data_IF_725816183990
#
_entry.id   IF_725816183990
#
_cell.length_a   1.000
_cell.length_b   1.000
_cell.length_c   1.000
_cell.angle_alpha   90.00
_cell.angle_beta   90.00
_cell.angle_gamma   90.00
#
_symmetry.space_group_name_H-M   'P 1'
#
loop_
_entity.id
_entity.type
_entity.pdbx_description
1 polymer ?
#
# COMPACT_ATOMS: atom_id res chain seq x y z
N UNK A 1 19.09 -0.49 -26.34
CA UNK A 1 18.91 -1.19 -25.36
C UNK A 1 18.04 -0.19 -24.57
N UNK A 2 17.38 -0.57 -23.60
CA UNK A 2 16.47 0.12 -22.44
C UNK A 2 16.20 1.53 -22.73
N UNK A 3 14.72 1.54 -23.04
CA UNK A 3 13.58 1.82 -21.82
C UNK A 3 13.04 1.34 -21.22
N UNK A 4 13.18 1.05 -20.18
CA UNK A 4 12.63 0.40 -19.36
C UNK A 4 11.55 1.35 -18.44
N UNK A 5 10.14 0.95 -19.16
CA UNK A 5 8.63 1.06 -18.95
C UNK A 5 8.53 1.22 -17.72
N UNK A 6 8.54 1.82 -16.88
CA UNK A 6 8.18 2.50 -15.56
C UNK A 6 6.73 1.96 -15.81
N UNK A 7 6.12 1.18 -15.09
CA UNK A 7 4.65 0.34 -15.27
C UNK A 7 3.91 1.95 -14.81
N UNK A 8 2.58 2.41 -15.28
CA UNK A 8 2.23 3.54 -14.78
C UNK A 8 1.59 3.59 -13.24
N UNK A 9 1.59 2.45 -12.65
CA UNK A 9 0.95 2.15 -11.28
C UNK A 9 1.77 1.40 -10.03
N UNK A 10 3.05 1.49 -10.46
CA UNK A 10 4.62 1.16 -9.41
C UNK A 10 4.35 2.22 -8.08
N UNK A 11 4.24 1.57 -6.63
CA UNK A 11 4.82 2.22 -5.88
C UNK A 11 5.24 2.01 -4.91
N UNK A 12 6.68 2.34 -6.05
CA UNK A 12 8.11 1.87 -4.93
C UNK A 12 7.92 2.92 -4.18
N UNK A 13 8.26 2.05 -2.40
CA UNK A 13 8.54 2.32 -1.09
C UNK A 13 10.28 2.94 -1.08
N UNK A 14 10.64 3.82 -0.86
CA UNK A 14 12.26 4.23 -0.90
C UNK A 14 12.50 4.40 0.47
N UNK A 15 12.97 4.11 1.62
CA UNK A 15 12.92 4.48 2.65
C UNK A 15 14.80 4.93 2.78
N UNK A 16 14.28 6.20 3.37
CA UNK A 16 15.89 6.61 4.02
C UNK A 16 16.17 6.20 5.58
N UNK A 17 17.06 5.43 5.59
CA UNK A 17 17.20 4.66 6.79
C UNK A 17 18.07 5.59 7.72
N UNK A 18 18.67 6.32 7.89
CA UNK A 18 19.42 7.36 8.42
C UNK A 18 18.41 8.32 8.78
N UNK A 19 17.37 8.92 8.09
CA UNK A 19 16.37 10.08 8.81
C UNK A 19 15.40 9.36 9.43
N UNK A 20 15.03 7.92 9.12
CA UNK A 20 13.94 7.23 10.02
C UNK A 20 14.56 7.02 11.39
N UNK A 21 15.89 6.35 11.48
CA UNK A 21 16.61 6.07 12.81
C UNK A 21 15.87 7.36 13.24
N UNK A 22 16.66 8.47 12.62
CA UNK A 22 16.65 9.87 13.64
C UNK A 22 15.56 10.09 13.71
N UNK A 23 14.36 10.34 13.14
CA UNK A 23 13.07 10.79 13.60
C UNK A 23 12.93 9.64 14.99
N UNK A 24 12.96 8.58 14.54
CA UNK A 24 12.35 7.42 15.95
C UNK A 24 13.13 7.69 17.13
N UNK A 25 14.43 8.14 17.03
CA UNK A 25 15.33 8.28 18.20
C UNK A 25 15.36 9.81 18.77
N UNK A 26 14.77 10.58 18.22
CA UNK A 26 14.27 11.92 18.35
C UNK A 26 12.61 12.31 18.90
N UNK A 27 11.77 11.55 18.36
CA UNK A 27 10.45 12.05 18.40
C UNK A 27 10.29 11.05 19.55
N UNK A 28 8.54 10.84 20.58
CA UNK A 28 8.27 10.24 21.33
C UNK A 28 7.54 9.73 20.87
N UNK A 29 7.48 8.52 19.45
CA UNK A 29 7.19 8.01 18.74
C UNK A 29 6.73 6.36 19.13
N UNK A 30 5.43 6.29 19.42
CA UNK A 30 4.75 5.14 19.81
C UNK A 30 4.93 3.86 18.74
N UNK A 31 4.84 2.97 19.27
CA UNK A 31 5.27 1.69 18.59
C UNK A 31 4.08 1.34 17.41
N UNK A 32 2.59 2.17 17.47
CA UNK A 32 1.78 1.23 16.86
C UNK A 32 1.37 0.33 16.77
N UNK A 33 -0.05 -0.30 16.08
CA UNK A 33 0.07 -1.57 16.28
C UNK A 33 -0.27 -1.93 13.98
N UNK A 34 -0.87 -3.20 13.82
CA UNK A 34 -1.34 -3.59 12.60
C UNK A 34 -2.40 -2.85 12.36
N UNK A 35 -3.27 -2.66 13.68
CA UNK A 35 -4.70 -2.29 12.88
C UNK A 35 -4.81 -0.33 13.21
N UNK A 36 -3.73 0.02 13.99
CA UNK A 36 -3.62 0.92 14.29
C UNK A 36 -1.63 1.69 14.10
N UNK A 37 -1.53 1.95 12.68
CA UNK A 37 -0.09 2.59 12.93
C UNK A 37 0.37 3.70 12.64
N UNK A 38 1.42 4.14 13.06
CA UNK A 38 1.97 5.43 12.86
C UNK A 38 2.16 5.98 11.60
N UNK A 39 1.51 7.06 11.37
CA UNK A 39 1.89 7.49 9.92
C UNK A 39 2.99 8.28 10.06
N UNK A 40 3.82 7.97 8.92
CA UNK A 40 5.16 8.01 8.53
C UNK A 40 5.17 9.06 7.09
N UNK A 41 4.48 9.91 6.83
CA UNK A 41 4.20 10.46 5.28
C UNK A 41 5.18 11.42 5.30
N UNK A 42 5.68 12.24 6.40
CA UNK A 42 6.89 13.42 6.81
C UNK A 42 8.17 13.04 6.55
N UNK A 43 8.40 11.66 6.43
CA UNK A 43 9.59 10.57 6.26
C UNK A 43 9.81 9.45 5.32
N UNK A 44 9.13 9.82 4.31
CA UNK A 44 8.75 9.11 3.24
C UNK A 44 9.34 9.46 2.13
N UNK A 45 9.84 9.24 0.97
CA UNK A 45 9.67 10.25 -0.19
C UNK A 45 8.96 9.19 -1.28
N UNK A 46 7.69 9.17 -1.54
CA UNK A 46 7.51 8.57 -2.49
C UNK A 46 6.89 9.51 -3.36
N UNK A 47 7.30 8.78 -4.74
CA UNK A 47 6.65 9.27 -6.27
C UNK A 47 5.70 9.89 -6.36
N UNK A 48 4.60 9.74 -5.19
CA UNK A 48 3.63 9.73 -5.23
C UNK A 48 2.65 11.11 -5.01
N UNK A 49 2.96 12.62 -5.50
CA UNK A 49 2.45 13.80 -5.51
C UNK A 49 0.86 13.62 -6.42
N UNK A 50 -0.02 13.96 -5.29
CA UNK A 50 -1.45 14.24 -5.65
C UNK A 50 -2.49 12.89 -5.86
N UNK A 51 -3.28 12.45 -6.50
CA UNK A 51 -4.34 11.52 -6.77
C UNK A 51 -3.73 11.00 -7.70
N UNK A 52 -3.21 9.97 -7.65
CA UNK A 52 -3.29 8.73 -8.52
C UNK A 52 -4.23 8.65 -9.46
N UNK A 53 -3.74 8.72 -10.70
CA UNK A 53 -5.04 8.19 -11.58
C UNK A 53 -4.79 6.53 -12.51
N UNK A 54 -5.39 5.63 -11.99
CA UNK A 54 -5.10 4.15 -11.72
C UNK A 54 -6.17 3.82 -12.98
N UNK A 55 -5.36 3.62 -14.35
CA UNK A 55 -6.48 2.72 -15.13
C UNK A 55 -7.17 1.05 -14.90
N UNK A 56 -8.55 1.28 -15.24
CA UNK A 56 -9.79 -0.09 -15.40
C UNK A 56 -8.36 -0.89 -15.78
N UNK A 57 -8.13 -1.95 -15.14
CA UNK A 57 -7.43 -3.46 -16.07
C UNK A 57 -6.00 -2.97 -15.27
N UNK A 58 -5.43 -2.12 -14.94
CA UNK A 58 -3.89 -1.93 -14.33
C UNK A 58 -3.92 -2.44 -13.14
N UNK A 59 -2.37 -2.82 -12.88
CA UNK A 59 -2.06 -3.41 -11.35
C UNK A 59 -1.72 -2.35 -11.06
N UNK A 60 -1.85 -2.16 -9.47
CA UNK A 60 -1.44 -1.63 -8.17
C UNK A 60 -0.08 -2.54 -7.94
N UNK A 61 1.24 -2.03 -7.98
CA UNK A 61 1.90 -2.93 -7.36
C UNK A 61 3.08 -2.14 -6.43
N UNK A 62 2.73 -2.78 -5.24
CA UNK A 62 3.56 -2.02 -4.08
C UNK A 62 5.53 -2.75 -3.69
N UNK A 63 6.48 -2.29 -3.56
CA UNK A 63 7.82 -2.68 -3.43
C UNK A 63 8.55 -1.77 -2.39
N UNK A 64 9.20 -2.58 -1.60
CA UNK A 64 10.04 -2.05 -1.07
C UNK A 64 11.23 -1.84 -1.82
N UNK A 65 11.90 -0.53 -2.17
CA UNK A 65 13.42 -0.20 -2.50
C UNK A 65 14.12 0.13 -1.30
N UNK A 66 14.84 -1.20 -0.70
CA UNK A 66 15.60 -0.83 0.54
C UNK A 66 17.34 -1.11 -0.15
N UNK A 67 17.93 -0.60 0.14
CA UNK A 67 19.44 -0.85 0.45
C UNK A 67 19.38 -1.04 2.33
N UNK A 68 19.01 -2.10 2.25
CA UNK A 68 18.80 -2.77 4.14
C UNK A 68 20.18 -2.17 4.78
N UNK A 69 20.38 -1.58 5.56
CA UNK A 69 21.34 -0.98 6.50
C UNK A 69 21.29 -1.98 7.40
N UNK A 70 22.02 -2.17 8.02
CA UNK A 70 22.20 -3.79 9.22
C UNK A 70 21.20 -2.65 10.26
N UNK A 71 20.81 -1.91 10.35
CA UNK A 71 20.00 -1.07 11.71
C UNK A 71 18.93 -1.32 11.65
N UNK A 72 18.28 -1.00 9.83
CA UNK A 72 16.68 -0.89 9.70
C UNK A 72 16.57 -1.81 8.48
N UNK A 73 15.47 -3.35 9.61
CA UNK A 73 14.71 -3.92 8.48
C UNK A 73 13.15 -3.51 8.41
N UNK A 74 13.05 -3.46 7.30
CA UNK A 74 11.35 -3.11 6.47
C UNK A 74 10.93 -4.73 5.91
N UNK A 75 9.50 -4.58 6.21
CA UNK A 75 8.60 -5.43 5.56
C UNK A 75 7.34 -4.96 5.50
N UNK A 76 6.94 -5.19 4.34
CA UNK A 76 5.63 -4.50 3.62
C UNK A 76 4.87 -6.05 4.78
N UNK A 77 3.92 -5.34 5.19
CA UNK A 77 2.47 -5.97 5.86
C UNK A 77 1.41 -6.48 4.89
N UNK A 78 0.55 -5.60 5.03
CA UNK A 78 -0.27 -5.54 3.57
C UNK A 78 -0.41 -4.03 3.15
N UNK A 79 -1.69 -4.06 2.24
CA UNK A 79 -2.22 -3.03 1.09
C UNK A 79 -3.54 -2.65 1.61
N UNK A 80 -3.83 -2.29 2.45
CA UNK A 80 -5.54 -1.44 2.20
C UNK A 80 -5.86 -0.41 1.70
N UNK A 81 -6.97 -1.12 1.29
CA UNK A 81 -8.11 -0.32 0.20
C UNK A 81 -9.24 -0.09 0.78
N UNK A 82 -9.48 1.57 1.01
CA UNK A 82 -11.34 1.72 1.47
C UNK A 82 -11.57 2.56 0.06
N UNK A 83 -12.87 1.94 -0.07
CA UNK A 83 -14.11 3.13 -1.21
C UNK A 83 -13.89 4.27 -0.52
N UNK A 84 -14.40 5.16 -1.01
CA UNK A 84 -14.53 6.56 -0.90
C UNK A 84 -15.21 7.52 -1.46
N UNK A 85 -15.73 6.86 -2.22
CA UNK A 85 -17.52 7.53 -3.37
C UNK A 85 -18.53 6.56 -2.58
N UNK A 86 -18.95 6.09 -2.18
CA UNK A 86 -19.77 5.00 -1.44
C UNK A 86 -19.68 5.99 0.09
N UNK A 87 -21.18 6.36 0.27
CA UNK A 87 -21.78 6.60 1.56
C UNK A 87 -21.57 5.41 2.34
N UNK A 88 -20.70 6.22 3.66
CA UNK A 88 -20.75 5.43 4.57
C UNK A 88 -21.17 3.91 5.17
N UNK A 89 -22.21 4.47 4.69
CA UNK A 89 -23.62 3.48 5.04
C UNK A 89 -23.31 2.06 4.07
N UNK A 90 -22.87 1.95 3.32
CA UNK A 90 -23.30 0.97 2.23
C UNK A 90 -21.23 -0.03 2.62
N UNK A 91 -21.59 -1.12 3.00
CA UNK A 91 -19.86 -1.41 3.87
C UNK A 91 -20.04 -2.44 2.37
N UNK A 92 -18.73 -2.06 1.25
CA UNK A 92 -18.82 -2.78 0.31
C UNK A 92 -18.02 -4.82 0.80
N UNK A 93 -18.80 -5.59 0.49
CA UNK A 93 -18.21 -7.02 0.85
C UNK A 93 -17.40 -7.33 -0.67
N UNK A 94 -17.03 -8.32 -0.85
CA UNK A 94 -16.09 -9.39 -1.61
C UNK A 94 -16.75 -8.94 -2.87
N UNK A 95 -17.92 -9.33 -2.97
CA UNK A 95 -18.55 -9.22 -4.27
C UNK A 95 -19.03 -8.27 -4.81
N UNK A 96 -19.06 -6.86 -3.95
CA UNK A 96 -18.87 -5.03 -4.62
C UNK A 96 -17.41 -5.04 -4.90
N UNK A 97 -16.89 -5.61 -4.46
CA UNK A 97 -14.96 -5.37 -4.47
C UNK A 97 -14.73 -6.19 -5.76
N UNK A 98 -15.02 -7.21 -6.21
CA UNK A 98 -15.56 -8.15 -7.60
C UNK A 98 -15.61 -7.33 -8.56
N UNK A 99 -16.23 -5.97 -8.36
CA UNK A 99 -16.51 -5.19 -9.76
C UNK A 99 -15.06 -4.40 -10.09
N UNK A 100 -14.02 -4.19 -9.02
CA UNK A 100 -13.44 -3.12 -9.11
C UNK A 100 -11.73 -4.01 -8.92
N UNK A 101 -11.37 -5.01 -8.47
CA UNK A 101 -10.26 -5.98 -8.44
C UNK A 101 -10.40 -7.24 -8.50
N UNK A 102 -9.31 -7.84 -9.56
CA UNK A 102 -9.43 -9.01 -8.95
C UNK A 102 -9.10 -10.30 -8.17
N UNK A 103 -9.70 -10.85 -7.74
CA UNK A 103 -9.75 -11.67 -6.37
C UNK A 103 -8.96 -13.35 -6.72
N UNK A 104 -8.77 -13.54 -8.11
CA UNK A 104 -8.17 -14.43 -8.28
C UNK A 104 -7.21 -15.29 -7.07
N UNK A 105 -8.12 -16.58 -7.21
CA UNK A 105 -7.99 -17.66 -6.11
C UNK A 105 -6.97 -18.35 -6.60
N UNK A 106 -5.62 -17.90 -6.75
CA UNK A 106 -4.48 -18.79 -6.78
C UNK A 106 -4.31 -19.21 -5.28
N UNK A 107 -4.17 -20.75 -5.21
CA UNK A 107 -3.98 -21.49 -3.95
C UNK A 107 -2.02 -21.03 -3.56
N UNK A 108 -1.50 -20.62 -4.37
CA UNK A 108 0.02 -19.92 -3.99
C UNK A 108 -0.17 -18.58 -3.44
N UNK A 109 -1.16 -17.70 -3.45
CA UNK A 109 -1.01 -16.37 -3.22
C UNK A 109 -2.15 -16.03 -2.08
N UNK A 110 -1.88 -15.96 -0.75
CA UNK A 110 -2.56 -15.34 0.16
C UNK A 110 -2.99 -14.27 -0.06
N UNK A 111 -4.46 -13.90 -0.57
CA UNK A 111 -4.88 -13.13 -0.44
C UNK A 111 -6.32 -12.76 -0.75
N UNK A 112 -6.91 -12.41 0.38
CA UNK A 112 -7.76 -11.03 0.55
C UNK A 112 -9.15 -11.46 1.02
N UNK A 113 -8.81 -10.53 2.47
CA UNK A 113 -9.80 -10.80 3.46
C UNK A 113 -10.69 -9.15 3.08
N UNK A 114 -11.58 -9.15 3.11
CA UNK A 114 -12.66 -8.01 3.35
C UNK A 114 -13.05 -7.83 4.69
N UNK A 115 -12.62 -6.81 5.59
CA UNK A 115 -12.68 -6.41 6.46
C UNK A 115 -14.25 -6.14 6.84
N UNK A 116 -14.80 -5.83 8.56
CA UNK A 116 -16.41 -5.44 8.84
C UNK A 116 -16.10 -4.77 8.53
N UNK A 117 -15.40 -3.12 8.19
CA UNK A 117 -15.40 -1.81 7.88
C UNK A 117 -15.29 -1.34 6.46
N UNK A 118 -15.69 -2.67 5.49
CA UNK A 118 -15.71 -3.02 4.31
C UNK A 118 -14.73 -2.39 3.32
N UNK A 119 -13.10 -2.60 4.01
CA UNK A 119 -12.32 -2.35 3.53
C UNK A 119 -11.33 -3.90 2.73
N UNK A 120 -10.36 -3.35 2.13
CA UNK A 120 -9.85 -4.61 1.53
C UNK A 120 -8.50 -5.03 1.44
N UNK A 121 -8.15 -5.93 2.05
CA UNK A 121 -6.54 -6.19 2.26
C UNK A 121 -5.97 -7.13 1.41
N UNK A 122 -4.57 -6.45 0.65
CA UNK A 122 -3.75 -7.24 -0.17
C UNK A 122 -2.19 -7.22 0.19
N UNK A 123 -2.04 -8.51 0.94
CA UNK A 123 -0.61 -8.99 1.45
C UNK A 123 0.40 -9.21 0.53
N UNK A 124 1.52 -9.22 0.76
CA UNK A 124 2.86 -9.08 -0.18
C UNK A 124 2.82 -10.75 -0.36
N UNK A 125 3.47 -11.26 -1.77
CA UNK A 125 3.86 -12.57 -1.87
C UNK A 125 5.22 -13.20 -1.48
N UNK A 126 5.28 -14.14 -1.37
CA UNK A 126 6.59 -14.73 -1.38
C UNK A 126 7.80 -13.92 -1.34
N UNK A 127 7.91 -13.19 -3.01
CA UNK A 127 9.10 -12.30 -2.88
C UNK A 127 9.12 -10.87 -2.25
N UNK A 128 8.00 -10.74 -1.06
CA UNK A 128 8.03 -9.65 -0.31
C UNK A 128 7.14 -8.59 -1.36
N UNK A 129 6.39 -8.59 -2.35
CA UNK A 129 6.05 -7.47 -3.70
C UNK A 129 4.02 -7.97 -2.90
N UNK A 130 3.62 -6.49 -3.41
CA UNK A 130 1.85 -6.87 -3.29
C UNK A 130 1.58 -6.49 -4.51
N UNK A 131 0.98 -7.24 -5.06
CA UNK A 131 0.05 -6.82 -6.48
C UNK A 131 -1.15 -6.68 -6.54
N UNK A 132 -2.06 -5.80 -6.43
CA UNK A 132 -3.57 -6.07 -6.93
C UNK A 132 -3.81 -4.76 -8.03
N UNK A 133 -4.40 -6.60 -9.07
CA UNK A 133 -5.18 -6.33 -9.99
C UNK A 133 -6.24 -5.68 -10.32
N UNK A 134 -6.75 -4.32 -10.90
CA UNK A 134 -7.87 -3.70 -11.10
C UNK A 134 -8.28 -4.31 -12.14
N UNK A 135 -9.98 -4.70 -12.04
CA UNK A 135 -10.46 -5.19 -13.36
C UNK A 135 -10.92 -3.89 -14.55
N UNK A 136 -11.10 -4.24 -15.66
CA UNK A 136 -11.46 -3.82 -16.69
C UNK A 136 -13.20 -3.51 -16.73
N UNK A 137 -13.31 -2.29 -16.33
CA UNK A 137 -14.84 -1.51 -16.82
C UNK A 137 -14.91 -0.29 -17.42
N UNK A 138 -15.82 0.06 -18.34
CA UNK A 138 -15.86 0.49 -19.26
C UNK A 138 -16.76 1.81 -19.15
N UNK A 139 -17.91 2.00 -17.56
CA UNK A 139 -18.74 2.89 -17.86
C UNK A 139 -18.10 3.79 -16.48
N UNK A 140 -18.64 5.46 -16.91
CA UNK A 140 -17.85 6.40 -15.87
C UNK A 140 -19.06 6.11 -14.07
N UNK A 141 -19.88 5.56 -14.72
CA UNK A 141 -20.66 5.27 -13.55
C UNK A 141 -19.81 4.22 -12.27
N UNK A 142 -18.65 4.01 -12.74
CA UNK A 142 -18.20 2.56 -12.31
C UNK A 142 -16.56 3.53 -11.83
N UNK A 143 -16.62 4.97 -11.99
CA UNK A 143 -14.75 5.43 -11.70
C UNK A 143 -15.08 5.35 -10.15
N UNK A 144 -14.18 5.20 -9.42
CA UNK A 144 -13.97 4.86 -8.15
C UNK A 144 -12.79 5.31 -7.29
N UNK A 145 -13.10 6.53 -6.24
CA UNK A 145 -12.14 7.41 -5.52
C UNK A 145 -11.49 6.17 -4.21
N UNK A 146 -10.81 5.72 -4.25
CA UNK A 146 -10.15 4.82 -2.82
C UNK A 146 -8.73 5.51 -1.86
N UNK A 147 -8.66 5.15 -0.87
CA UNK A 147 -7.65 5.24 -0.20
C UNK A 147 -6.77 3.95 -0.13
N UNK A 148 -5.32 3.99 0.00
CA UNK A 148 -4.41 2.78 -0.34
C UNK A 148 -3.76 3.33 0.52
N UNK A 149 -4.02 2.31 2.33
CA UNK A 149 -2.48 2.27 3.06
C UNK A 149 -1.80 1.20 3.14
N UNK A 150 -0.32 1.42 2.59
CA UNK A 150 0.28 0.56 2.69
C UNK A 150 0.87 0.59 4.49
N UNK A 151 0.80 -0.95 4.71
CA UNK A 151 1.15 -0.73 6.29
C UNK A 151 2.81 -1.67 6.22
N UNK A 152 3.67 -1.46 6.88
CA UNK A 152 4.74 -1.78 6.79
C UNK A 152 5.16 -1.49 8.16
N UNK A 153 6.29 -2.73 8.79
CA UNK A 153 6.51 -3.01 9.99
C UNK A 153 8.24 -2.84 9.68
N UNK A 154 9.06 -2.02 10.36
CA UNK A 154 10.35 -1.82 10.84
C UNK A 154 10.66 -2.53 12.06
N UNK A 155 12.06 -2.98 11.98
CA UNK A 155 13.01 -2.96 13.28
C UNK A 155 13.98 -2.61 13.04
N UNK A 156 13.88 -1.62 14.52
CA UNK A 156 14.69 -0.78 14.58
C UNK A 156 15.97 -1.67 15.78
N UNK A 157 17.06 -1.54 15.47
CA UNK A 157 17.87 -1.11 16.84
C UNK A 157 18.04 -0.13 17.28
N UNK A 158 18.56 0.03 18.96
CA UNK A 158 18.85 0.84 19.30
C UNK A 158 20.29 1.04 19.27
N UNK A 159 20.90 2.25 20.02
CA UNK A 159 22.31 2.26 20.55
C UNK A 159 22.85 1.27 21.62
N UNK A 160 21.76 0.40 22.14
CA UNK A 160 22.11 -0.41 23.31
C UNK A 160 22.47 -1.89 22.40
N UNK A 161 21.73 -1.94 21.21
CA UNK A 161 21.16 -3.06 20.55
C UNK A 161 19.80 -3.86 20.66
N UNK A 162 18.71 -3.19 21.73
CA UNK A 162 17.93 -3.62 21.77
C UNK A 162 16.98 -3.19 20.52
N UNK A 163 15.99 -4.53 20.20
CA UNK A 163 14.84 -4.12 18.89
C UNK A 163 13.83 -3.75 19.36
N UNK A 164 13.32 -2.74 18.75
CA UNK A 164 11.96 -2.08 18.62
C UNK A 164 11.04 -2.42 17.28
N UNK A 165 10.31 -2.70 17.39
CA UNK A 165 9.45 -3.06 16.33
C UNK A 165 8.34 -1.92 16.14
N UNK A 166 7.99 -1.24 15.23
CA UNK A 166 7.51 0.18 14.77
C UNK A 166 6.12 -0.89 13.33
N UNK A 167 5.16 -0.11 13.66
CA UNK A 167 4.18 -0.59 12.91
C UNK A 167 3.57 0.98 11.96
N UNK A 168 3.83 1.25 10.38
CA UNK A 168 3.84 2.42 9.86
C UNK A 168 3.16 2.26 8.84
N UNK A 169 2.64 3.73 8.39
CA UNK A 169 1.62 3.40 7.20
C UNK A 169 2.39 4.42 6.21
N UNK A 170 2.03 4.51 5.06
CA UNK A 170 1.91 5.46 4.08
C UNK A 170 0.45 5.58 3.68
N UNK A 171 -0.49 6.98 3.49
CA UNK A 171 -1.51 6.63 3.02
C UNK A 171 -1.64 7.68 1.60
N UNK A 172 -2.10 7.04 0.71
CA UNK A 172 -1.51 7.67 -0.61
C UNK A 172 -3.28 7.80 -1.11
N UNK A 173 -3.99 8.46 -1.74
CA UNK A 173 -5.18 8.69 -2.28
C UNK A 173 -5.06 7.88 -3.72
N UNK A 174 -6.06 7.78 -4.28
CA UNK A 174 -5.86 7.53 -5.82
C UNK A 174 -7.68 7.05 -6.21
N UNK A 175 -7.63 7.50 -7.71
CA UNK A 175 -8.67 7.43 -8.47
C UNK A 175 -8.87 6.05 -9.27
N UNK A 176 -9.56 4.93 -9.49
CA UNK A 176 -9.97 3.95 -10.45
C UNK A 176 -10.56 4.36 -11.40
N UNK A 177 -10.30 4.79 -12.87
CA UNK A 177 -11.40 5.40 -13.44
C UNK A 177 -11.04 4.56 -15.06
N UNK A 178 -12.18 4.37 -15.56
CA UNK A 178 -12.28 3.70 -16.66
C UNK A 178 -11.07 4.24 -17.84
N UNK A 179 -10.30 3.28 -18.49
CA UNK A 179 -9.47 3.24 -19.55
C UNK A 179 -9.95 4.07 -20.95
N UNK A 180 -9.43 5.45 -21.02
CA UNK A 180 -10.30 5.84 -22.22
C UNK A 180 -8.40 6.24 -22.98
N UNK A 181 -9.12 5.08 -24.09
CA UNK A 181 -8.10 4.50 -25.21
C UNK A 181 -7.66 5.54 -25.90
N UNK A 182 -6.32 6.26 -25.62
CA UNK A 182 -6.02 7.32 -26.42
C UNK A 182 -5.73 6.79 -27.93
#
# INVERSE_FOLDING_TARGET
MSENLVASNVIEVELYADEIIKNFNNMYTETGSPVQPVVIDPFVKTDISGIKNIKSGETITVKLAQETADKLKAKLIYLQVQNLTTNSKDIMGKVAWSKYFDFKEQPAKKLTTVAPNGCIYFEPDDDGVINAQTIKFDKEEDDILISYYVVLKFKLKDNCGDVQKYYCIIDPIGQISRDQGT
#
